data_IF_226539821859
#
_entry.id   IF_226539821859
#
_cell.length_a   1.000
_cell.length_b   1.000
_cell.length_c   1.000
_cell.angle_alpha   90.00
_cell.angle_beta   90.00
_cell.angle_gamma   90.00
#
_symmetry.space_group_name_H-M   'P 1'
#
loop_
_entity.id
_entity.type
_entity.pdbx_description
1 polymer ?
#
# COMPACT_ATOMS: atom_id res chain seq x y z
N UNK A 1 -6.16 6.14 -53.56
CA UNK A 1 -6.37 4.77 -54.19
C UNK A 1 -6.15 3.46 -54.27
N UNK A 2 -6.46 2.69 -53.40
CA UNK A 2 -7.43 2.04 -54.08
C UNK A 2 -7.90 1.40 -52.88
N UNK A 3 -9.03 1.35 -52.72
CA UNK A 3 -9.94 0.84 -51.70
C UNK A 3 -10.44 -0.75 -52.27
N UNK A 4 -10.92 -1.73 -51.71
CA UNK A 4 -12.55 -2.35 -51.58
C UNK A 4 -11.74 -3.76 -51.02
N UNK A 5 -12.00 -3.83 -49.89
CA UNK A 5 -13.60 -4.72 -49.80
C UNK A 5 -14.09 -6.11 -50.16
N UNK A 6 -14.48 -6.99 -49.43
CA UNK A 6 -14.50 -8.25 -49.35
C UNK A 6 -15.30 -8.93 -48.29
N UNK A 7 -16.40 -9.10 -48.02
CA UNK A 7 -17.47 -9.75 -47.37
C UNK A 7 -17.91 -10.84 -48.04
N UNK A 8 -18.25 -11.83 -47.05
CA UNK A 8 -19.40 -13.19 -46.99
C UNK A 8 -19.23 -14.17 -47.96
N UNK A 9 -19.40 -14.96 -47.29
CA UNK A 9 -19.89 -16.32 -47.34
C UNK A 9 -19.60 -17.89 -46.84
N UNK A 10 -20.02 -18.05 -45.79
CA UNK A 10 -21.90 -18.64 -45.86
C UNK A 10 -21.37 -20.29 -45.65
N UNK A 11 -21.57 -20.87 -44.65
CA UNK A 11 -22.62 -21.95 -44.43
C UNK A 11 -22.40 -23.23 -44.68
N UNK A 12 -22.53 -24.21 -43.94
CA UNK A 12 -23.24 -25.70 -43.73
C UNK A 12 -22.28 -26.97 -43.92
N UNK A 13 -23.24 -27.91 -42.62
CA UNK A 13 -22.79 -28.94 -42.78
C UNK A 13 -21.75 -29.97 -42.55
N UNK A 14 -21.78 -31.02 -41.68
CA UNK A 14 -22.53 -31.65 -41.02
C UNK A 14 -21.95 -32.86 -40.49
N UNK A 15 -23.05 -33.08 -38.92
CA UNK A 15 -23.05 -34.26 -38.67
C UNK A 15 -22.10 -35.34 -38.66
N UNK A 16 -21.70 -36.18 -37.73
CA UNK A 16 -20.81 -37.71 -37.97
C UNK A 16 -20.62 -37.80 -36.38
N UNK A 17 -21.64 -38.48 -35.74
CA UNK A 17 -21.33 -39.45 -34.52
C UNK A 17 -20.38 -40.15 -33.99
N UNK A 18 -20.33 -40.39 -32.86
CA UNK A 18 -19.56 -41.16 -32.20
C UNK A 18 -18.64 -42.37 -32.57
N UNK A 19 -17.78 -42.39 -31.37
CA UNK A 19 -17.48 -43.83 -30.70
C UNK A 19 -16.75 -44.00 -29.39
N UNK A 20 -17.27 -43.66 -28.18
CA UNK A 20 -17.14 -44.18 -26.81
C UNK A 20 -15.66 -45.11 -26.91
N UNK A 21 -14.55 -45.00 -26.11
CA UNK A 21 -13.66 -45.82 -25.36
C UNK A 21 -12.83 -44.75 -24.29
N UNK A 22 -13.12 -45.50 -23.06
CA UNK A 22 -13.12 -45.18 -21.87
C UNK A 22 -11.73 -45.41 -21.85
N UNK A 23 -11.47 -44.30 -20.79
CA UNK A 23 -10.15 -44.39 -19.81
C UNK A 23 -10.24 -43.71 -18.96
N UNK A 24 -10.83 -43.85 -17.33
CA UNK A 24 -10.50 -43.08 -16.25
C UNK A 24 -9.49 -43.48 -15.86
N UNK A 25 -8.55 -41.78 -15.34
CA UNK A 25 -7.74 -41.66 -14.46
C UNK A 25 -7.66 -40.53 -14.29
N UNK A 26 -7.89 -39.92 -12.73
CA UNK A 26 -7.47 -38.79 -12.16
C UNK A 26 -7.27 -37.62 -12.33
N UNK A 27 -8.36 -37.20 -11.85
CA UNK A 27 -8.03 -35.35 -12.72
C UNK A 27 -9.54 -34.82 -11.40
N UNK A 28 -8.93 -35.02 -10.04
CA UNK A 28 -9.36 -33.96 -8.99
C UNK A 28 -8.18 -33.50 -8.65
N UNK A 29 -8.55 -32.02 -8.43
CA UNK A 29 -8.11 -30.58 -8.03
C UNK A 29 -7.52 -29.60 -8.80
N UNK A 30 -9.04 -29.14 -9.64
CA UNK A 30 -8.66 -28.34 -10.92
C UNK A 30 -10.22 -27.08 -10.68
N UNK A 31 -10.98 -27.22 -9.96
CA UNK A 31 -11.79 -26.55 -10.09
C UNK A 31 -12.86 -26.09 -8.56
N UNK A 32 -12.55 -25.74 -7.55
CA UNK A 32 -12.82 -25.31 -6.61
C UNK A 32 -12.54 -23.25 -6.64
N UNK A 33 -11.54 -23.07 -7.50
CA UNK A 33 -11.87 -21.12 -7.19
C UNK A 33 -12.84 -20.48 -7.36
N UNK A 34 -14.29 -21.10 -8.50
CA UNK A 34 -15.10 -20.11 -9.17
C UNK A 34 -16.07 -20.18 -8.55
N UNK A 35 -16.42 -21.09 -7.23
CA UNK A 35 -17.61 -20.78 -6.58
C UNK A 35 -17.77 -20.10 -5.20
N UNK A 36 -18.42 -18.89 -5.73
CA UNK A 36 -19.07 -17.82 -4.63
C UNK A 36 -18.46 -16.36 -5.09
N UNK A 37 -18.27 -16.04 -6.27
CA UNK A 37 -18.15 -14.45 -6.62
C UNK A 37 -19.71 -13.60 -6.46
N UNK A 38 -20.68 -14.14 -5.73
CA UNK A 38 -21.70 -13.54 -5.81
C UNK A 38 -22.02 -13.60 -3.95
N UNK A 39 -20.88 -13.17 -3.19
CA UNK A 39 -21.34 -12.38 -1.98
C UNK A 39 -22.39 -11.17 -2.27
N UNK A 40 -23.82 -11.45 -2.18
CA UNK A 40 -24.77 -10.56 -1.85
C UNK A 40 -24.15 -9.74 -0.64
N UNK A 41 -24.05 -8.17 -0.41
CA UNK A 41 -24.15 -8.15 0.93
C UNK A 41 -25.00 -8.06 1.88
N UNK A 42 -24.85 -9.10 2.55
CA UNK A 42 -25.39 -9.35 4.00
C UNK A 42 -25.35 -8.33 4.73
N UNK A 43 -25.95 -7.92 5.86
CA UNK A 43 -26.39 -7.07 6.80
C UNK A 43 -26.46 -7.99 8.06
N UNK A 44 -25.50 -7.46 8.51
CA UNK A 44 -25.20 -8.64 10.25
C UNK A 44 -25.76 -7.56 11.27
N UNK A 45 -26.52 -8.06 11.94
CA UNK A 45 -26.90 -7.41 13.50
C UNK A 45 -26.51 -7.84 14.19
N UNK A 46 -25.87 -9.03 14.45
CA UNK A 46 -25.11 -9.62 15.61
C UNK A 46 -24.01 -9.53 15.94
N UNK A 47 -23.53 -9.40 16.90
CA UNK A 47 -22.09 -8.59 17.36
C UNK A 47 -21.06 -10.33 17.42
N UNK A 48 -21.85 -11.45 17.44
CA UNK A 48 -21.09 -12.57 17.83
C UNK A 48 -20.91 -13.40 16.42
N UNK A 49 -21.56 -13.15 15.23
CA UNK A 49 -21.53 -13.22 13.91
C UNK A 49 -20.48 -12.40 13.53
N UNK A 50 -20.99 -11.46 13.74
CA UNK A 50 -19.68 -10.24 12.58
C UNK A 50 -18.24 -10.54 13.69
N UNK A 51 -18.44 -10.68 14.58
CA UNK A 51 -16.92 -11.30 15.17
C UNK A 51 -16.67 -12.67 14.47
N UNK A 52 -17.01 -13.49 14.30
CA UNK A 52 -16.56 -14.94 13.88
C UNK A 52 -16.58 -14.54 12.13
N UNK A 53 -17.53 -13.66 11.74
CA UNK A 53 -16.62 -13.82 9.86
C UNK A 53 -15.52 -12.58 10.12
N UNK A 54 -15.65 -11.66 10.78
CA UNK A 54 -14.00 -11.09 10.97
C UNK A 54 -13.03 -12.09 10.80
N UNK A 55 -12.96 -13.12 12.42
CA UNK A 55 -12.43 -13.81 12.62
C UNK A 55 -12.09 -15.11 12.05
N UNK A 56 -12.40 -15.05 11.15
CA UNK A 56 -12.78 -16.51 10.17
C UNK A 56 -11.52 -15.80 8.83
N UNK A 57 -11.97 -14.06 8.35
CA UNK A 57 -11.18 -14.04 7.34
C UNK A 57 -10.02 -13.66 8.09
N UNK A 58 -9.74 -12.84 8.82
CA UNK A 58 -8.47 -12.09 9.39
C UNK A 58 -7.93 -12.96 10.23
N UNK A 59 -8.18 -12.72 11.29
CA UNK A 59 -7.32 -13.40 12.68
C UNK A 59 -8.25 -12.94 13.93
N UNK A 60 -8.39 -14.11 14.94
CA UNK A 60 -9.04 -13.72 15.80
C UNK A 60 -9.24 -12.20 16.63
N UNK A 61 -10.12 -11.51 16.40
CA UNK A 61 -10.43 -10.49 17.21
C UNK A 61 -11.43 -9.98 18.45
N UNK A 62 -11.65 -9.26 19.05
CA UNK A 62 -12.54 -8.96 19.87
C UNK A 62 -13.48 -7.48 19.67
N UNK A 63 -14.73 -7.65 19.52
CA UNK A 63 -15.15 -6.43 18.89
C UNK A 63 -16.26 -6.20 19.98
N UNK A 64 -16.17 -4.55 20.34
CA UNK A 64 -17.05 -4.10 20.97
C UNK A 64 -17.52 -3.18 20.29
N UNK A 65 -19.19 -3.19 20.83
CA UNK A 65 -19.94 -2.54 19.83
C UNK A 65 -20.68 -1.46 20.60
N UNK A 66 -20.17 0.08 20.53
CA UNK A 66 -21.23 1.09 21.79
C UNK A 66 -22.69 1.33 21.61
N UNK A 67 -23.37 0.85 20.83
CA UNK A 67 -25.02 0.97 20.23
C UNK A 67 -25.34 -0.50 19.79
N UNK A 68 -25.35 -1.58 20.52
CA UNK A 68 -25.58 -3.13 19.70
C UNK A 68 -26.56 -3.00 19.08
N UNK A 69 -27.89 -2.07 19.49
CA UNK A 69 -28.83 -2.63 18.57
C UNK A 69 -29.32 -1.90 17.30
N UNK A 70 -28.31 -0.57 17.57
CA UNK A 70 -27.84 -0.17 15.98
C UNK A 70 -27.07 -0.46 15.01
N UNK A 71 -26.30 -1.82 15.29
CA UNK A 71 -25.45 -2.61 14.55
C UNK A 71 -26.47 -3.07 13.11
N UNK A 72 -25.56 -2.51 12.38
CA UNK A 72 -26.05 -2.89 11.08
C UNK A 72 -24.70 -3.26 10.10
N UNK A 73 -24.12 -4.20 10.09
CA UNK A 73 -22.44 -4.52 9.95
C UNK A 73 -23.10 -4.91 9.00
N UNK A 74 -21.66 -4.63 7.32
CA UNK A 74 -21.63 -5.65 6.23
C UNK A 74 -20.56 -5.75 6.15
N UNK A 75 -19.96 -7.13 5.36
CA UNK A 75 -18.26 -7.31 4.85
C UNK A 75 -18.78 -7.78 3.54
N UNK A 76 -18.04 -7.63 2.73
CA UNK A 76 -17.74 -8.40 1.25
C UNK A 76 -16.49 -8.85 1.18
N UNK A 77 -16.19 -10.07 0.53
CA UNK A 77 -14.22 -10.26 0.22
C UNK A 77 -14.23 -10.73 -1.22
N UNK A 78 -13.28 -9.94 -2.10
CA UNK A 78 -12.82 -10.71 -2.93
C UNK A 78 -11.65 -11.29 -2.68
N UNK A 79 -11.19 -12.91 -2.70
CA UNK A 79 -10.05 -13.34 -3.06
C UNK A 79 -9.31 -13.29 -3.93
N UNK A 80 -8.20 -13.01 -3.84
CA UNK A 80 -7.38 -13.34 -5.03
C UNK A 80 -6.22 -14.53 -4.90
N UNK A 81 -5.23 -14.74 -4.26
CA UNK A 81 -4.90 -15.79 -4.20
C UNK A 81 -4.06 -15.90 -2.59
N UNK A 82 -2.60 -15.62 -2.70
CA UNK A 82 -2.29 -14.64 -1.23
C UNK A 82 -2.29 -13.47 -0.18
N UNK A 83 -3.63 -12.70 -1.30
CA UNK A 83 -4.34 -11.50 -0.65
C UNK A 83 -5.91 -11.73 -0.79
N UNK A 84 -6.60 -10.65 -0.18
CA UNK A 84 -7.53 -10.09 -0.23
C UNK A 84 -7.96 -8.97 -0.01
N UNK A 85 -9.24 -9.20 -0.74
CA UNK A 85 -9.61 -7.41 -0.72
C UNK A 85 -11.01 -7.38 0.02
N UNK A 86 -11.05 -6.94 0.99
CA UNK A 86 -12.67 -6.85 1.69
C UNK A 86 -12.99 -5.05 2.09
N UNK A 87 -14.44 -5.57 1.98
CA UNK A 87 -15.44 -3.94 2.42
C UNK A 87 -16.02 -4.21 3.57
N UNK A 88 -15.55 -2.90 4.60
CA UNK A 88 -16.01 -3.39 5.87
C UNK A 88 -17.00 -1.96 6.53
N UNK A 89 -18.07 -2.02 7.09
CA UNK A 89 -18.96 -1.57 7.19
C UNK A 89 -19.53 -1.60 9.00
N UNK A 90 -20.09 -0.95 10.16
CA UNK A 90 -20.48 -1.39 10.83
C UNK A 90 -22.09 -0.71 10.91
N UNK A 91 -22.21 0.53 10.92
CA UNK A 91 -23.14 0.86 11.21
C UNK A 91 -23.56 1.99 12.43
N UNK A 92 -22.40 1.57 13.77
CA UNK A 92 -21.82 1.95 14.86
C UNK A 92 -21.01 2.26 15.24
N UNK A 93 -20.64 2.93 16.49
CA UNK A 93 -19.72 2.88 16.89
C UNK A 93 -19.03 1.85 17.49
N UNK A 94 -17.30 1.66 16.68
CA UNK A 94 -17.26 0.10 17.18
C UNK A 94 -15.97 0.13 17.33
N UNK A 95 -15.09 -0.49 18.53
CA UNK A 95 -13.78 -0.82 18.65
C UNK A 95 -13.71 -2.34 18.40
N UNK A 96 -12.57 -2.57 17.79
CA UNK A 96 -11.88 -3.98 17.39
C UNK A 96 -10.39 -3.94 18.15
N UNK A 97 -10.24 -5.11 18.51
CA UNK A 97 -8.70 -5.29 19.17
C UNK A 97 -8.40 -6.61 17.93
N UNK A 98 -7.31 -6.58 17.77
CA UNK A 98 -6.53 -7.55 16.83
C UNK A 98 -5.86 -8.06 17.59
N UNK A 99 -6.46 -9.71 18.19
CA UNK A 99 -5.79 -10.83 19.16
C UNK A 99 -4.14 -11.32 18.09
N UNK A 100 -4.33 -11.93 17.31
CA UNK A 100 -2.95 -11.90 17.25
C UNK A 100 -2.75 -12.00 15.19
N UNK A 101 -2.37 -10.85 15.22
CA UNK A 101 -2.20 -10.05 13.52
C UNK A 101 -0.43 -10.65 12.95
N UNK A 102 -0.24 -11.77 13.15
CA UNK A 102 1.06 -12.58 13.09
C UNK A 102 1.53 -12.99 11.72
N UNK A 103 0.01 -12.86 10.86
CA UNK A 103 0.43 -14.25 9.58
C UNK A 103 0.46 -12.71 8.41
N UNK A 104 -0.38 -12.08 8.73
CA UNK A 104 -0.58 -10.74 7.16
C UNK A 104 -0.64 -9.16 7.86
N UNK A 105 -0.44 -8.76 6.60
CA UNK A 105 -0.20 -7.13 6.58
C UNK A 105 -2.02 -6.68 6.97
N UNK A 106 -2.33 -5.57 7.27
CA UNK A 106 -3.87 -5.22 6.87
C UNK A 106 -3.49 -3.77 6.06
N UNK A 107 -3.88 -3.54 4.77
CA UNK A 107 -3.75 -1.75 4.67
C UNK A 107 -5.39 -1.33 4.21
N UNK A 108 -5.84 -0.39 5.74
CA UNK A 108 -6.93 0.00 5.53
C UNK A 108 -7.22 1.63 5.00
N UNK A 109 -8.36 1.87 3.96
CA UNK A 109 -8.55 3.29 3.63
C UNK A 109 -10.18 3.16 3.33
N UNK A 110 -10.40 4.05 4.58
CA UNK A 110 -11.79 4.65 4.46
C UNK A 110 -12.39 5.18 3.00
N UNK A 111 -13.09 5.29 2.72
CA UNK A 111 -13.92 5.88 1.78
C UNK A 111 -15.24 7.03 1.84
N UNK A 112 -15.31 6.86 3.89
CA UNK A 112 -16.73 7.15 4.18
C UNK A 112 -16.37 7.55 5.84
N UNK A 113 -16.44 8.51 6.45
CA UNK A 113 -16.42 8.26 8.11
C UNK A 113 -15.38 8.52 8.46
N UNK A 114 -14.94 7.83 9.33
CA UNK A 114 -13.26 8.19 10.06
C UNK A 114 -12.82 6.60 10.93
N UNK A 115 -11.49 6.19 11.17
CA UNK A 115 -10.84 4.99 11.67
C UNK A 115 -9.83 5.40 12.25
N UNK A 116 -9.83 5.27 13.73
CA UNK A 116 -8.10 5.43 14.76
C UNK A 116 -7.64 4.49 14.55
N UNK A 117 -6.43 4.33 14.06
CA UNK A 117 -5.39 2.72 14.49
C UNK A 117 -4.97 3.37 16.00
N UNK A 118 -4.56 2.53 16.97
CA UNK A 118 -3.84 2.89 18.14
C UNK A 118 -3.01 1.52 18.33
N UNK A 119 -1.90 2.00 18.16
CA UNK A 119 -0.65 0.62 18.86
C UNK A 119 -0.44 1.74 20.49
N UNK A 120 0.66 0.99 20.92
CA UNK A 120 1.14 1.40 22.77
C UNK A 120 1.49 2.82 22.75
N UNK A 121 2.27 3.17 21.97
CA UNK A 121 2.54 5.01 21.46
C UNK A 121 2.08 5.46 20.87
N UNK A 122 1.56 5.14 19.93
CA UNK A 122 1.12 5.87 18.73
C UNK A 122 -0.33 5.58 18.01
N UNK A 123 -0.84 6.82 17.49
CA UNK A 123 -2.83 7.04 17.26
C UNK A 123 -2.20 7.25 15.83
N UNK A 124 -2.69 6.79 15.02
CA UNK A 124 -3.17 7.36 13.37
C UNK A 124 -4.77 7.98 12.88
N UNK A 125 -5.27 8.64 13.13
CA UNK A 125 -6.34 9.09 12.26
C UNK A 125 -6.72 9.05 11.02
N UNK A 126 -7.07 8.12 10.47
CA UNK A 126 -7.50 7.82 9.28
C UNK A 126 -9.18 8.72 8.81
N UNK A 127 -8.59 9.18 7.38
CA UNK A 127 -9.88 9.65 7.03
C UNK A 127 -9.82 9.24 5.62
N UNK A 128 -11.05 9.21 4.55
CA UNK A 128 -11.34 9.48 3.21
C UNK A 128 -9.93 10.20 2.72
N UNK A 129 -8.81 9.42 1.18
CA UNK A 129 -7.63 10.07 1.44
C UNK A 129 -5.83 9.75 2.15
N UNK A 130 -6.48 9.61 3.82
CA UNK A 130 -5.33 9.13 4.38
C UNK A 130 -5.73 7.49 5.23
N UNK A 131 -4.93 6.55 4.25
CA UNK A 131 -4.93 5.25 4.70
C UNK A 131 -3.84 4.94 5.59
N UNK A 132 -3.73 3.40 6.49
CA UNK A 132 -2.67 2.89 7.53
C UNK A 132 -2.13 1.45 7.11
N UNK A 133 -1.48 1.01 7.37
CA UNK A 133 -1.20 -0.03 7.20
C UNK A 133 -0.48 -0.92 8.33
N UNK A 134 -1.22 -1.66 9.00
CA UNK A 134 -0.72 -2.60 10.12
C UNK A 134 0.28 -3.95 9.82
N UNK A 135 1.26 -3.74 10.44
CA UNK A 135 2.05 -4.98 10.00
C UNK A 135 2.06 -6.08 11.01
N UNK A 136 2.64 -7.27 10.61
CA UNK A 136 2.11 -8.60 11.46
C UNK A 136 3.10 -8.02 12.74
N UNK A 137 2.61 -9.06 13.75
CA UNK A 137 3.24 -8.73 15.69
C UNK A 137 3.05 -8.08 16.41
N UNK A 138 1.84 -6.85 15.77
CA UNK A 138 1.92 -5.51 16.64
C UNK A 138 0.26 -6.02 17.55
N UNK A 139 -0.09 -5.61 18.49
CA UNK A 139 -1.04 -5.79 19.37
C UNK A 139 -1.82 -4.27 18.48
N UNK A 140 -3.06 -4.34 18.73
CA UNK A 140 -3.60 -3.15 17.85
C UNK A 140 -5.18 -2.89 18.44
N UNK A 141 -5.41 -1.82 18.30
CA UNK A 141 -6.84 -1.35 18.53
C UNK A 141 -7.46 -0.58 17.51
N UNK A 142 -8.29 -0.65 16.90
CA UNK A 142 -9.07 0.04 16.15
C UNK A 142 -10.79 0.54 16.72
N UNK A 143 -10.57 2.05 16.41
CA UNK A 143 -11.77 2.48 16.42
C UNK A 143 -12.58 3.04 15.47
N UNK A 144 -13.74 2.55 15.24
CA UNK A 144 -14.01 2.79 13.88
C UNK A 144 -15.52 3.50 14.12
N UNK A 145 -15.62 5.16 13.70
CA UNK A 145 -16.86 5.64 13.73
C UNK A 145 -18.17 4.61 12.85
N UNK A 146 -19.33 4.79 13.20
CA UNK A 146 -20.45 4.46 12.65
C UNK A 146 -20.71 4.57 11.27
N UNK A 147 -20.83 5.49 10.83
CA UNK A 147 -20.18 5.91 9.67
C UNK A 147 -19.40 5.27 8.77
N UNK A 148 -18.48 4.96 8.84
CA UNK A 148 -17.15 4.27 8.42
C UNK A 148 -16.97 3.39 7.60
N UNK A 149 -17.19 4.03 6.49
CA UNK A 149 -16.70 2.56 5.49
C UNK A 149 -15.42 2.41 4.67
N UNK A 150 -14.93 1.18 4.65
CA UNK A 150 -14.09 0.99 4.13
C UNK A 150 -13.40 -0.22 3.42
N UNK A 151 -11.91 0.22 2.93
CA UNK A 151 -11.80 -0.83 2.03
C UNK A 151 -10.71 -1.48 3.08
N UNK A 152 -10.53 -2.67 2.94
CA UNK A 152 -9.32 -3.69 3.52
C UNK A 152 -8.19 -4.40 2.40
N UNK A 153 -7.04 -4.43 2.29
CA UNK A 153 -6.41 -5.07 1.41
C UNK A 153 -5.71 -6.41 2.68
N UNK A 154 -5.95 -7.29 2.71
CA UNK A 154 -4.92 -8.25 3.31
C UNK A 154 -4.04 -9.12 1.98
N UNK A 155 -2.90 -8.83 2.95
CA UNK A 155 -1.57 -9.70 1.91
C UNK A 155 -0.89 -10.55 3.07
N UNK A 156 -0.68 -11.84 2.34
CA UNK A 156 -0.20 -12.54 3.12
C UNK A 156 1.51 -12.10 3.75
N UNK A 157 1.99 -12.15 4.57
CA UNK A 157 3.20 -12.31 5.64
C UNK A 157 4.47 -12.44 4.20
N UNK A 158 4.52 -13.99 4.37
CA UNK A 158 5.41 -14.91 3.33
C UNK A 158 5.41 -14.43 1.99
N UNK A 159 4.10 -13.72 1.58
CA UNK A 159 4.16 -13.04 0.33
C UNK A 159 5.21 -11.74 0.62
N UNK A 160 5.02 -11.06 0.96
CA UNK A 160 5.55 -9.61 1.51
C UNK A 160 7.08 -10.16 1.74
N UNK A 161 7.49 -11.16 2.29
CA UNK A 161 9.09 -11.60 2.53
C UNK A 161 9.60 -12.24 1.77
N UNK A 162 8.80 -13.08 0.91
CA UNK A 162 9.58 -13.83 -0.09
C UNK A 162 10.10 -12.51 -1.31
N UNK A 163 8.94 -11.44 -1.51
CA UNK A 163 9.02 -10.21 -2.34
C UNK A 163 10.36 -9.20 -2.12
N UNK A 164 10.39 -8.91 -0.97
CA UNK A 164 11.79 -7.94 -0.48
C UNK A 164 13.24 -9.37 -0.36
N UNK A 165 13.20 -10.46 -0.15
CA UNK A 165 14.04 -11.63 -0.01
C UNK A 165 14.57 -11.20 -1.60
N UNK A 166 13.57 -11.56 -2.93
CA UNK A 166 13.88 -11.54 -3.81
C UNK A 166 14.62 -9.76 -4.62
N UNK A 167 13.75 -8.84 -3.91
CA UNK A 167 13.81 -7.69 -4.12
C UNK A 167 16.04 -7.30 -3.73
N UNK A 168 16.06 -7.82 -2.68
CA UNK A 168 17.05 -7.62 -1.99
C UNK A 168 18.33 -8.67 -2.18
N UNK A 169 18.70 -9.59 -2.97
CA UNK A 169 18.75 -11.00 -3.21
C UNK A 169 19.17 -11.63 -1.83
N UNK A 170 19.33 -10.98 -0.92
CA UNK A 170 19.54 -11.80 0.14
C UNK A 170 18.21 -12.28 1.26
N UNK A 171 18.25 -12.78 2.30
CA UNK A 171 17.07 -13.29 3.46
C UNK A 171 17.14 -11.62 4.37
N UNK A 172 16.05 -11.89 4.54
CA UNK A 172 15.91 -10.39 5.56
C UNK A 172 15.84 -11.19 7.28
N UNK A 173 16.98 -10.31 8.22
CA UNK A 173 16.71 -10.96 9.54
C UNK A 173 15.57 -10.82 10.42
N UNK A 174 14.81 -9.95 10.11
CA UNK A 174 13.70 -9.56 10.21
C UNK A 174 12.52 -9.04 9.70
N UNK A 175 11.10 -9.43 10.21
CA UNK A 175 10.06 -8.94 9.01
C UNK A 175 9.89 -7.53 8.54
N UNK A 176 9.03 -7.54 7.95
CA UNK A 176 9.11 -5.45 7.12
C UNK A 176 8.30 -5.56 8.05
N UNK A 177 8.48 -3.90 8.38
CA UNK A 177 7.23 -3.41 9.43
C UNK A 177 7.34 -1.77 8.45
N UNK A 178 5.95 -1.45 8.14
CA UNK A 178 5.89 -0.56 7.29
C UNK A 178 5.62 0.71 8.53
N UNK A 179 6.03 1.90 7.99
CA UNK A 179 5.43 3.12 8.10
C UNK A 179 3.88 3.00 8.23
N UNK A 180 3.11 3.36 9.07
CA UNK A 180 1.85 3.11 9.81
C UNK A 180 0.74 4.12 8.72
N UNK A 181 1.04 5.38 8.19
CA UNK A 181 0.51 6.41 7.71
C UNK A 181 0.74 6.03 6.34
N UNK A 182 -0.26 6.05 5.58
CA UNK A 182 -0.23 5.85 3.90
C UNK A 182 -1.38 6.70 3.15
N UNK A 183 0.08 7.97 2.40
CA UNK A 183 -1.24 9.10 2.10
C UNK A 183 -1.54 8.96 0.58
N UNK A 184 -2.86 8.90 0.12
CA UNK A 184 -3.28 8.44 -0.86
C UNK A 184 -3.35 10.53 -1.65
N UNK A 185 -3.30 10.93 -1.31
CA UNK A 185 -2.70 12.13 -2.39
C UNK A 185 -1.50 12.19 -2.87
N UNK A 186 -0.19 11.08 -2.60
CA UNK A 186 1.05 11.23 -3.16
C UNK A 186 0.40 10.01 -4.48
N UNK A 187 0.59 10.97 -5.49
CA UNK A 187 0.44 10.40 -6.92
C UNK A 187 0.60 8.70 -7.32
N UNK A 188 1.67 8.25 -6.39
CA UNK A 188 2.18 6.53 -6.82
C UNK A 188 1.31 6.04 -5.71
N UNK A 189 0.89 6.46 -4.10
CA UNK A 189 0.36 5.63 -3.44
C UNK A 189 -0.82 5.82 -4.01
N UNK A 190 -1.23 6.68 -4.52
CA UNK A 190 -2.76 6.45 -5.48
C UNK A 190 -2.91 5.18 -6.59
N UNK A 191 -1.81 5.86 -7.40
CA UNK A 191 -1.80 4.79 -8.49
C UNK A 191 -1.44 2.91 -8.08
N UNK A 192 -1.12 2.59 -6.69
CA UNK A 192 -1.48 1.42 -5.94
C UNK A 192 -2.58 0.84 -5.90
N UNK A 193 -3.29 1.88 -5.12
CA UNK A 193 -4.97 1.89 -4.63
C UNK A 193 -5.82 1.57 -5.99
N UNK A 194 -5.57 2.46 -6.90
CA UNK A 194 -6.31 2.22 -8.44
C UNK A 194 -6.09 0.89 -8.91
N UNK A 195 -4.40 0.09 -9.08
CA UNK A 195 -4.34 -0.93 -8.88
C UNK A 195 -5.28 -1.94 -8.48
N UNK A 196 -5.39 -1.75 -7.33
CA UNK A 196 -6.05 -2.57 -6.47
C UNK A 196 -7.45 -2.66 -6.95
N UNK A 197 -7.95 -1.51 -7.01
CA UNK A 197 -9.29 -1.02 -7.72
C UNK A 197 -9.80 -1.73 -9.17
N UNK A 198 -8.93 -1.82 -9.53
CA UNK A 198 -8.53 -2.39 -11.17
C UNK A 198 -8.65 -3.94 -10.81
N UNK A 199 -7.93 -4.29 -10.26
CA UNK A 199 -8.43 -6.25 -9.85
C UNK A 199 -9.42 -6.41 -9.17
N UNK A 200 -10.00 -5.32 -8.23
CA UNK A 200 -11.59 -5.95 -7.59
C UNK A 200 -12.29 -6.11 -8.57
N UNK A 201 -12.32 -5.05 -9.35
CA UNK A 201 -13.26 -4.85 -10.68
C UNK A 201 -13.24 -5.88 -11.69
N UNK A 202 -12.31 -6.36 -11.87
CA UNK A 202 -11.69 -7.34 -12.95
C UNK A 202 -12.02 -8.77 -12.28
N UNK A 203 -11.88 -8.92 -11.12
CA UNK A 203 -12.36 -9.87 -10.19
C UNK A 203 -14.11 -10.48 -10.30
N UNK A 204 -14.67 -9.51 -10.09
CA UNK A 204 -16.07 -8.86 -10.12
C UNK A 204 -16.63 -9.47 -11.77
N UNK A 205 -16.18 -9.36 -12.70
CA UNK A 205 -16.59 -9.54 -14.13
C UNK A 205 -16.68 -11.46 -14.24
N UNK A 206 -17.43 -11.51 -15.01
CA UNK A 206 -17.89 -13.25 -15.33
C UNK A 206 -17.07 -13.75 -15.98
N UNK A 207 -16.06 -12.94 -16.91
CA UNK A 207 -14.60 -13.80 -17.39
C UNK A 207 -14.05 -12.62 -17.39
N UNK A 208 -12.56 -12.80 -16.86
CA UNK A 208 -11.15 -12.34 -17.57
C UNK A 208 -10.20 -12.99 -17.18
N UNK A 209 -9.15 -12.02 -17.51
CA UNK A 209 -7.68 -13.14 -17.54
C UNK A 209 -7.27 -13.29 -15.81
N UNK A 210 -7.86 -12.93 -14.99
CA UNK A 210 -7.59 -12.60 -13.57
C UNK A 210 -8.09 -13.86 -13.40
N UNK A 211 -8.78 -15.03 -13.70
CA UNK A 211 -9.47 -16.22 -12.86
C UNK A 211 -8.76 -17.33 -13.21
N UNK A 212 -7.61 -16.76 -14.28
CA UNK A 212 -6.30 -17.85 -14.32
C UNK A 212 -5.24 -17.38 -12.94
N UNK A 213 -4.96 -18.57 -12.56
CA UNK A 213 -4.07 -18.38 -11.06
C UNK A 213 -2.82 -18.35 -11.48
N UNK A 214 -2.30 -18.36 -12.27
CA UNK A 214 -0.56 -17.78 -12.47
C UNK A 214 -1.06 -16.27 -13.48
N UNK A 215 -2.11 -15.99 -13.77
CA UNK A 215 -1.86 -13.99 -13.95
C UNK A 215 -2.41 -13.56 -12.88
N UNK A 216 -3.32 -14.12 -12.05
CA UNK A 216 -3.72 -13.30 -10.79
C UNK A 216 -1.73 -13.14 -9.76
N UNK A 217 -1.56 -14.49 -9.47
CA UNK A 217 0.17 -14.29 -8.94
C UNK A 217 0.91 -13.65 -9.03
N UNK A 218 1.07 -13.36 -10.96
CA UNK A 218 2.20 -12.47 -10.97
C UNK A 218 1.55 -11.41 -11.15
N UNK A 219 0.28 -10.82 -11.24
CA UNK A 219 -0.69 -9.74 -10.73
C UNK A 219 -0.01 -9.37 -9.21
N UNK A 220 -0.21 -9.90 -8.36
CA UNK A 220 -0.10 -9.95 -6.85
C UNK A 220 1.02 -9.73 -6.44
N UNK A 221 2.07 -10.33 -7.08
CA UNK A 221 3.80 -9.51 -7.07
C UNK A 221 3.96 -8.37 -7.42
N UNK A 222 3.66 -7.67 -8.86
CA UNK A 222 3.34 -6.26 -9.13
C UNK A 222 2.82 -5.83 -8.01
N UNK A 223 1.54 -5.95 -7.22
CA UNK A 223 1.31 -5.03 -6.06
C UNK A 223 2.20 -4.99 -4.75
N UNK A 224 2.53 -6.21 -4.75
CA UNK A 224 3.24 -6.36 -3.32
C UNK A 224 4.77 -5.21 -3.86
N UNK A 225 5.85 -5.27 -4.99
CA UNK A 225 6.40 -4.93 -5.35
C UNK A 225 6.16 -3.26 -5.44
N UNK A 226 5.16 -3.00 -5.75
CA UNK A 226 4.48 -1.38 -5.63
C UNK A 226 4.43 -0.86 -4.62
N UNK A 227 3.90 -1.80 -3.16
CA UNK A 227 3.89 -1.49 -1.99
C UNK A 227 5.03 -1.03 -1.26
N UNK A 228 6.27 -2.32 -1.35
CA UNK A 228 7.49 -1.76 -0.63
C UNK A 228 8.21 -0.71 -1.25
N UNK A 229 8.06 -0.57 -2.42
CA UNK A 229 8.67 0.77 -3.35
C UNK A 229 8.17 2.34 -3.22
N UNK A 230 6.39 2.17 -2.93
CA UNK A 230 6.16 3.57 -2.60
C UNK A 230 6.01 3.87 -1.04
N UNK A 231 5.61 2.82 -0.09
CA UNK A 231 5.38 2.90 1.34
C UNK A 231 6.58 2.70 2.06
N UNK A 232 7.23 3.87 2.91
CA UNK A 232 8.47 3.41 3.37
C UNK A 232 7.81 2.30 4.71
N UNK A 233 9.44 1.64 5.12
CA UNK A 233 9.86 0.61 5.70
C UNK A 233 11.15 0.31 6.32
N UNK A 234 11.00 -0.39 7.07
CA UNK A 234 12.55 -0.75 7.95
C UNK A 234 13.60 -1.51 7.07
N UNK A 235 13.24 -1.27 5.67
CA UNK A 235 14.34 -2.12 4.63
C UNK A 235 14.11 -1.38 3.53
N UNK A 236 13.67 0.01 3.31
CA UNK A 236 13.59 0.93 2.46
C UNK A 236 15.46 1.72 1.77
N UNK A 237 15.73 1.93 2.91
CA UNK A 237 16.88 2.23 3.06
C UNK A 237 17.71 1.24 1.99
N UNK A 238 17.81 0.06 2.45
CA UNK A 238 18.45 -1.26 1.72
C UNK A 238 18.25 -1.59 0.67
N UNK A 239 16.64 -1.25 0.04
CA UNK A 239 16.11 -1.01 -1.56
C UNK A 239 16.52 -0.21 -2.32
N UNK A 240 16.40 1.25 -1.66
CA UNK A 240 17.23 2.12 -2.61
C UNK A 240 18.64 1.93 -2.64
N UNK A 241 19.69 1.56 -1.19
CA UNK A 241 21.26 1.77 -1.60
C UNK A 241 21.34 0.69 -2.93
N UNK A 242 20.27 -0.64 -3.37
CA UNK A 242 20.40 -1.12 -3.86
C UNK A 242 20.39 -0.78 -5.73
N UNK A 243 18.75 0.17 -5.35
CA UNK A 243 19.20 0.27 -6.41
C UNK A 243 19.77 1.61 -7.31
N UNK A 244 20.24 2.39 -6.28
CA UNK A 244 21.32 3.29 -6.37
C UNK A 244 22.57 2.67 -6.97
N UNK A 245 23.02 1.87 -6.90
CA UNK A 245 23.84 0.34 -8.04
C UNK A 245 23.60 0.65 -9.01
N UNK A 246 22.37 0.47 -8.85
CA UNK A 246 21.45 0.04 -10.75
C UNK A 246 21.33 1.47 -11.43
N UNK A 247 21.40 2.42 -10.63
CA UNK A 247 20.90 3.84 -11.01
C UNK A 247 21.67 4.33 -12.18
N UNK A 248 22.00 4.43 -13.44
CA UNK A 248 22.56 5.52 -14.26
C UNK A 248 23.40 6.51 -13.07
N UNK A 249 24.37 6.99 -13.48
CA UNK A 249 26.15 7.63 -12.93
C UNK A 249 25.80 8.69 -12.46
N UNK A 250 24.69 9.89 -13.85
CA UNK A 250 24.43 10.61 -13.50
C UNK A 250 23.21 10.95 -12.15
N UNK A 251 22.21 9.66 -12.15
CA UNK A 251 21.42 10.05 -11.16
C UNK A 251 22.37 9.86 -9.61
N UNK A 252 23.07 8.43 -9.55
CA UNK A 252 23.75 8.81 -8.07
C UNK A 252 24.44 10.20 -8.15
N UNK A 253 25.51 10.25 -8.88
CA UNK A 253 25.61 11.91 -8.67
C UNK A 253 24.91 13.09 -8.00
N UNK A 254 23.77 13.04 -8.76
CA UNK A 254 22.90 13.79 -8.12
C UNK A 254 22.18 13.92 -6.82
N UNK A 255 22.08 12.74 -6.57
CA UNK A 255 21.43 11.93 -4.95
C UNK A 255 22.72 12.12 -3.75
N UNK A 256 23.97 12.14 -4.60
CA UNK A 256 25.38 12.30 -3.85
C UNK A 256 25.38 13.52 -3.34
N UNK A 257 25.26 14.36 -4.22
CA UNK A 257 25.51 15.89 -3.72
C UNK A 257 23.95 16.75 -3.38
N UNK A 258 22.93 15.91 -3.56
CA UNK A 258 21.52 16.29 -2.63
C UNK A 258 21.70 16.25 -1.27
N UNK A 259 22.41 14.73 -1.21
CA UNK A 259 22.44 14.19 0.50
C UNK A 259 23.65 15.20 0.94
N UNK A 260 24.60 15.60 0.81
CA UNK A 260 25.85 16.04 1.18
C UNK A 260 25.58 17.66 1.18
N UNK A 261 25.00 18.32 0.43
CA UNK A 261 24.65 19.77 0.37
C UNK A 261 23.02 20.05 0.64
N UNK A 262 22.49 18.90 1.35
CA UNK A 262 20.89 19.33 2.09
C UNK A 262 20.51 20.32 2.52
N UNK A 263 21.68 20.72 3.84
CA UNK A 263 21.38 21.70 4.81
C UNK A 263 22.07 23.08 4.27
N UNK A 264 22.54 23.01 2.79
CA UNK A 264 22.94 24.11 2.04
C UNK A 264 21.92 25.04 1.13
N UNK A 265 22.03 25.94 0.97
CA UNK A 265 20.87 26.70 -0.30
C UNK A 265 21.22 26.20 -1.80
N UNK A 266 20.57 24.83 -1.73
CA UNK A 266 21.22 24.44 -3.41
C UNK A 266 19.59 24.95 -4.11
N UNK A 267 19.90 24.78 -5.64
CA UNK A 267 19.09 25.09 -6.63
C UNK A 267 18.77 24.24 -7.67
N UNK A 268 17.89 23.87 -8.23
CA UNK A 268 18.06 22.72 -9.28
C UNK A 268 19.23 23.07 -10.67
N UNK A 269 20.11 24.07 -10.54
CA UNK A 269 20.48 23.99 -11.56
C UNK A 269 22.08 23.88 -11.13
N UNK A 270 22.56 23.68 -9.95
CA UNK A 270 23.45 22.86 -8.97
C UNK A 270 22.97 22.14 -9.00
N UNK A 271 21.97 21.23 -9.09
CA UNK A 271 21.82 19.72 -8.99
C UNK A 271 22.06 19.29 -10.47
N UNK A 272 21.52 19.64 -11.38
CA UNK A 272 21.97 19.68 -12.96
C UNK A 272 23.26 19.22 -13.40
N UNK A 273 24.37 20.57 -12.89
CA UNK A 273 25.71 20.87 -13.07
C UNK A 273 26.39 19.27 -12.17
N UNK A 274 25.88 19.31 -11.16
CA UNK A 274 26.49 18.14 -10.46
C UNK A 274 26.41 16.59 -10.87
N UNK A 275 24.74 16.76 -11.55
CA UNK A 275 24.67 15.44 -12.26
C UNK A 275 25.29 15.23 -14.36
N UNK A 276 25.59 16.18 -14.54
CA UNK A 276 26.37 16.49 -15.64
C UNK A 276 25.83 15.77 -16.66
N UNK A 277 24.53 15.94 -16.30
CA UNK A 277 23.36 15.78 -17.97
C UNK A 277 22.94 17.04 -17.97
N UNK A 278 22.33 16.86 -19.20
CA UNK A 278 20.85 18.11 -19.80
C UNK A 278 19.61 18.06 -18.11
N UNK A 279 19.15 18.96 -18.33
CA UNK A 279 17.96 19.18 -17.16
C UNK A 279 16.50 18.22 -17.71
N UNK A 280 16.07 17.72 -18.89
CA UNK A 280 15.21 17.30 -18.83
C UNK A 280 16.04 15.60 -18.75
N UNK A 281 17.36 15.19 -19.70
CA UNK A 281 17.61 13.81 -19.01
C UNK A 281 17.93 13.33 -17.52
N UNK A 282 17.90 14.89 -16.33
CA UNK A 282 17.73 14.81 -15.11
C UNK A 282 16.49 14.16 -14.71
N UNK A 283 15.63 14.90 -14.93
CA UNK A 283 13.72 14.78 -14.52
C UNK A 283 13.37 13.43 -14.95
N UNK A 284 13.84 12.98 -16.21
CA UNK A 284 13.42 11.96 -16.92
C UNK A 284 13.40 10.98 -16.07
N UNK A 285 15.34 10.81 -15.84
CA UNK A 285 16.13 9.66 -15.53
C UNK A 285 15.69 9.77 -13.55
N UNK A 286 15.35 10.83 -12.85
CA UNK A 286 14.77 10.91 -11.67
C UNK A 286 13.56 10.52 -11.33
N UNK A 287 12.72 10.81 -12.49
CA UNK A 287 11.29 10.26 -12.48
C UNK A 287 11.01 8.74 -12.70
N UNK A 288 11.95 7.85 -13.70
CA UNK A 288 12.28 6.78 -14.19
C UNK A 288 12.70 5.79 -12.53
N UNK A 289 13.87 6.31 -12.30
CA UNK A 289 14.19 5.71 -11.36
C UNK A 289 14.13 6.02 -10.04
N UNK A 290 13.35 6.71 -9.29
CA UNK A 290 12.92 7.47 -8.36
C UNK A 290 11.22 7.82 -8.09
N UNK A 291 10.31 7.75 -8.99
CA UNK A 291 9.38 8.33 -9.24
C UNK A 291 9.08 9.74 -9.12
N UNK A 292 10.13 10.36 -8.76
CA UNK A 292 9.70 11.89 -7.93
C UNK A 292 10.67 12.69 -9.15
N UNK A 293 10.76 13.95 -8.98
CA UNK A 293 11.69 14.96 -8.91
C UNK A 293 12.79 14.88 -8.60
N UNK A 294 13.66 15.47 -8.78
CA UNK A 294 15.11 15.87 -8.51
C UNK A 294 14.78 16.80 -7.06
N UNK A 295 13.81 17.96 -6.87
CA UNK A 295 13.76 18.92 -6.46
C UNK A 295 12.65 18.09 -5.16
N UNK A 296 11.87 17.42 -5.33
CA UNK A 296 11.18 16.26 -4.61
C UNK A 296 11.57 15.68 -3.53
N UNK A 297 12.63 14.97 -4.61
CA UNK A 297 13.70 14.40 -3.29
C UNK A 297 14.83 15.01 -2.38
N UNK A 298 15.17 16.12 -3.02
CA UNK A 298 16.04 17.11 -1.69
C UNK A 298 15.03 17.35 -1.15
N UNK A 299 13.93 17.84 -1.37
CA UNK A 299 12.76 17.65 0.28
C UNK A 299 12.52 16.77 0.94
N UNK A 300 12.66 15.81 0.33
CA UNK A 300 12.27 14.33 1.06
C UNK A 300 13.58 14.15 1.69
N UNK A 301 14.57 14.43 1.47
CA UNK A 301 16.05 14.33 2.45
C UNK A 301 16.40 15.25 3.17
N UNK A 302 15.46 16.36 3.30
CA UNK A 302 15.19 17.82 4.19
C UNK A 302 14.95 17.28 5.21
N UNK A 303 13.51 16.83 5.13
CA UNK A 303 12.19 16.07 6.27
C UNK A 303 13.24 15.03 6.53
N UNK A 304 13.55 13.82 6.20
CA UNK A 304 14.40 13.19 7.02
C UNK A 304 15.32 13.18 7.60
N UNK A 305 16.06 14.31 7.28
CA UNK A 305 17.31 14.57 8.22
C UNK A 305 16.90 15.61 9.57
N UNK A 306 15.94 16.33 9.23
CA UNK A 306 15.02 16.79 10.48
C UNK A 306 14.40 16.10 11.52
N UNK A 307 13.89 15.51 10.75
CA UNK A 307 13.23 14.37 11.88
C UNK A 307 14.38 13.10 12.60
N UNK A 308 15.44 12.88 12.35
CA UNK A 308 16.73 12.61 12.79
C UNK A 308 17.01 13.32 13.95
N UNK A 309 17.18 14.69 13.33
CA UNK A 309 17.51 15.85 14.09
C UNK A 309 16.38 16.33 15.50
N UNK A 310 15.29 16.05 15.49
CA UNK A 310 14.16 15.83 16.07
C UNK A 310 14.36 15.24 17.11
N UNK A 311 14.84 14.10 17.10
CA UNK A 311 14.42 12.84 17.57
C UNK A 311 16.69 12.54 18.43
N UNK A 312 17.06 13.32 18.42
CA UNK A 312 18.62 13.29 19.01
C UNK A 312 18.43 13.55 20.28
N UNK A 313 18.87 13.08 21.24
CA UNK A 313 18.32 13.37 22.36
C UNK A 313 19.59 14.04 22.82
N UNK A 314 20.63 14.34 22.23
CA UNK A 314 21.46 15.67 22.35
C UNK A 314 21.44 16.86 21.74
N UNK A 315 19.97 17.16 21.37
CA UNK A 315 19.84 18.10 20.14
C UNK A 315 18.87 18.73 21.42
N UNK A 316 19.71 20.31 21.37
CA UNK A 316 19.48 21.34 22.18
C UNK A 316 18.18 22.57 21.53
N UNK A 317 18.03 21.91 19.96
CA UNK A 317 17.09 22.73 19.38
C UNK A 317 16.39 22.82 19.21
N UNK A 318 15.44 24.17 19.00
CA UNK A 318 14.03 23.96 19.00
C UNK A 318 13.18 23.76 17.56
N UNK A 319 12.32 23.18 17.54
CA UNK A 319 11.64 22.92 16.05
C UNK A 319 12.09 23.83 14.74
N UNK A 320 11.92 25.58 15.26
CA UNK A 320 11.78 26.24 14.44
C UNK A 320 13.22 26.26 13.72
N UNK A 321 14.02 25.89 14.81
CA UNK A 321 15.45 26.46 14.41
C UNK A 321 16.38 24.76 13.43
N UNK A 322 15.26 23.65 13.60
CA UNK A 322 15.78 22.52 13.16
C UNK A 322 14.89 22.69 11.80
N UNK A 323 13.61 23.19 11.61
CA UNK A 323 13.27 24.10 10.33
C UNK A 323 14.30 24.64 9.32
N UNK A 324 14.52 25.93 10.12
CA UNK A 324 15.27 26.84 9.33
C UNK A 324 16.72 26.34 8.81
N UNK A 325 17.52 25.54 9.86
CA UNK A 325 18.48 24.48 9.34
C UNK A 325 18.39 24.47 8.32
N UNK A 326 17.55 23.01 7.93
CA UNK A 326 16.94 22.53 7.23
C UNK A 326 16.13 23.23 5.79
N UNK A 327 16.39 24.38 5.79
CA UNK A 327 15.77 25.60 4.75
C UNK A 327 14.48 25.38 4.52
N UNK A 328 13.72 25.05 5.16
CA UNK A 328 12.37 25.16 5.42
C UNK A 328 12.18 26.72 5.85
N UNK A 329 11.34 27.50 4.73
CA UNK A 329 11.53 29.32 4.88
C UNK A 329 10.10 28.83 5.83
N UNK A 330 9.04 28.15 5.83
CA UNK A 330 7.88 28.60 6.03
C UNK A 330 7.41 27.60 6.96
N UNK A 331 6.96 27.58 8.57
CA UNK A 331 6.80 26.93 9.65
C UNK A 331 5.73 26.09 9.28
N UNK A 332 4.52 27.12 9.07
CA UNK A 332 3.27 26.03 8.76
C UNK A 332 3.45 25.53 7.31
N UNK A 333 3.78 25.15 6.55
CA UNK A 333 4.19 24.21 5.26
C UNK A 333 5.34 23.28 5.62
N UNK A 334 6.44 23.43 6.58
CA UNK A 334 6.78 22.79 7.39
C UNK A 334 6.45 21.33 7.92
N UNK A 335 5.43 22.07 9.37
CA UNK A 335 4.85 21.23 9.89
C UNK A 335 3.50 20.55 9.21
N UNK A 336 3.29 20.99 8.10
CA UNK A 336 1.95 20.30 6.66
C UNK A 336 2.81 19.12 6.33
N UNK A 337 3.81 19.27 5.76
CA UNK A 337 5.03 18.35 5.51
C UNK A 337 5.40 17.43 6.20
N UNK A 338 5.66 17.49 7.31
CA UNK A 338 6.21 16.44 8.24
C UNK A 338 4.81 15.68 8.67
N UNK A 339 4.26 15.86 8.88
CA UNK A 339 3.07 15.58 9.32
C UNK A 339 2.57 15.07 8.22
N UNK A 340 2.52 14.99 7.12
CA UNK A 340 1.72 14.89 5.44
C UNK A 340 2.86 13.38 5.40
N UNK A 341 4.08 13.33 5.84
CA UNK A 341 5.01 12.25 6.02
C UNK A 341 5.38 11.42 6.92
N UNK A 342 5.18 12.04 8.20
CA UNK A 342 5.44 10.81 9.47
C UNK A 342 4.28 10.81 9.93
N UNK A 343 3.19 11.53 9.90
CA UNK A 343 1.75 11.00 10.49
C UNK A 343 1.42 11.80 11.61
N UNK A 344 2.95 12.72 11.81
CA UNK A 344 2.84 13.40 13.47
C UNK A 344 3.28 15.06 13.18
N UNK A 345 3.06 15.61 14.38
CA UNK A 345 3.85 17.18 14.39
C UNK A 345 4.70 16.61 14.34
N UNK A 346 5.57 18.06 14.26
CA UNK A 346 7.08 18.17 14.59
C UNK A 346 7.66 18.41 16.00
N UNK A 347 7.02 18.82 16.90
CA UNK A 347 6.46 18.98 17.67
C UNK A 347 5.95 17.88 18.61
N UNK A 348 5.36 17.47 18.39
CA UNK A 348 5.36 15.84 18.81
C UNK A 348 6.55 14.77 18.70
N UNK A 349 7.26 15.15 17.71
CA UNK A 349 8.62 14.31 17.82
C UNK A 349 9.79 14.84 18.63
N UNK A 350 9.68 15.62 18.61
CA UNK A 350 10.65 16.87 19.48
C UNK A 350 10.55 16.51 20.88
N UNK A 351 9.18 15.98 21.24
CA UNK A 351 8.58 15.88 22.97
C UNK A 351 8.62 14.57 23.77
N UNK A 352 9.02 13.61 22.45
CA UNK A 352 9.03 12.56 22.94
C UNK A 352 10.54 12.06 23.42
N UNK A 353 11.18 12.81 23.52
CA UNK A 353 12.57 13.34 24.72
C UNK A 353 12.65 13.85 25.58
#
# INVERSE_FOLDING_TARGET
MVLISLASKCDNMGDLAMTALHHESSQQDGNSFATNLNEQLEHIKSREEMTERISSRFAPIQLDVLEPANLDAAITSTPVSQMSIHHLSFGTDTEMRLCDPEKFYTIHLPYAGSLTYQREDSEVKSTPGCGFIISPGHKSKLLISGNCEQRVVKISKDLVESRINSMLEKAIPRPVEFEAVMDVDIEVVRSWWDAITYLETERKKKQSIYYNIDTVREFEKVLVIGLLSTQEHNFSEDLRARNQSIAPAHVRRAEHFIQEFASEEINLNMIVEASQVRKRTLYDSFKRFRGISPMCYLRSVRLSKAREELMSTTNAKTVTEVALYWRFGHMGRFSMQYKKRFGELPSKTAKVL
#
